data_IF_821375182559
#
_entry.id   IF_821375182559
#
_cell.length_a   1.000
_cell.length_b   1.000
_cell.length_c   1.000
_cell.angle_alpha   90.00
_cell.angle_beta   90.00
_cell.angle_gamma   90.00
#
_symmetry.space_group_name_H-M   'P 1'
#
loop_
_entity.id
_entity.type
_entity.pdbx_description
1 polymer ?
#
# COMPACT_ATOMS: atom_id res chain seq x y z
N UNK A 1 2.21 9.60 -19.66
CA UNK A 1 1.74 10.44 -18.50
C UNK A 1 1.86 12.15 -18.44
N UNK A 2 3.38 12.20 -17.92
CA UNK A 2 3.60 13.22 -17.56
C UNK A 2 3.95 14.28 -19.29
N UNK A 3 4.73 13.46 -20.11
CA UNK A 3 5.00 14.04 -21.36
C UNK A 3 3.74 14.44 -22.04
N UNK A 4 3.01 13.39 -22.40
CA UNK A 4 1.41 13.17 -23.26
C UNK A 4 1.00 14.68 -22.52
N UNK A 5 0.98 14.84 -21.26
CA UNK A 5 -0.07 15.96 -20.72
C UNK A 5 0.53 16.98 -20.91
N UNK A 6 1.79 17.82 -21.31
CA UNK A 6 2.42 18.62 -21.85
C UNK A 6 1.88 18.69 -23.23
N UNK A 7 2.00 17.64 -23.84
CA UNK A 7 1.51 17.73 -25.49
C UNK A 7 0.36 18.61 -25.71
N UNK A 8 -0.98 17.58 -24.47
CA UNK A 8 -2.32 17.93 -24.34
C UNK A 8 -2.86 18.92 -23.61
N UNK A 9 -2.08 19.48 -23.17
CA UNK A 9 -2.38 20.54 -22.19
C UNK A 9 -3.06 20.13 -21.21
N UNK A 10 -2.66 19.38 -20.15
CA UNK A 10 -3.58 18.69 -19.75
C UNK A 10 -2.26 18.75 -18.06
N UNK A 11 -2.89 19.06 -17.21
CA UNK A 11 -2.45 19.40 -16.27
C UNK A 11 -2.19 17.93 -15.45
N UNK A 12 -0.44 17.39 -15.11
CA UNK A 12 -0.98 16.29 -14.37
C UNK A 12 0.36 16.43 -13.20
N UNK A 13 -0.01 15.65 -12.69
CA UNK A 13 0.41 15.97 -11.11
C UNK A 13 0.91 14.69 -10.36
N UNK A 14 2.25 14.71 -9.97
CA UNK A 14 2.75 13.16 -9.47
C UNK A 14 3.15 13.23 -8.07
N UNK A 15 2.07 12.32 -7.38
CA UNK A 15 2.86 12.08 -5.62
C UNK A 15 3.84 10.91 -5.79
N UNK A 16 5.29 11.22 -5.21
CA UNK A 16 6.29 10.16 -4.97
C UNK A 16 6.01 10.14 -3.47
N UNK A 17 6.23 8.85 -2.73
CA UNK A 17 6.32 8.94 -1.59
C UNK A 17 7.36 7.52 -1.31
N UNK A 18 7.94 7.70 0.15
CA UNK A 18 8.89 6.21 0.26
C UNK A 18 8.20 4.47 0.28
N UNK A 19 8.38 4.02 0.20
CA UNK A 19 7.95 2.85 0.66
C UNK A 19 8.36 1.30 0.86
N UNK A 20 8.52 0.67 1.42
CA UNK A 20 9.51 -0.59 1.26
C UNK A 20 9.22 -1.20 0.71
N UNK A 21 10.14 -1.73 0.16
CA UNK A 21 9.85 -3.19 -0.67
C UNK A 21 10.04 -4.42 0.05
N UNK A 22 9.69 -4.99 -1.32
CA UNK A 22 9.37 -6.55 -1.14
C UNK A 22 7.62 -6.45 0.07
N UNK A 23 7.36 -5.80 0.21
CA UNK A 23 5.84 -5.74 1.11
C UNK A 23 5.15 -4.78 0.60
N UNK A 24 3.37 -5.51 0.62
CA UNK A 24 2.33 -4.09 0.52
C UNK A 24 2.67 -3.00 1.52
N UNK A 25 2.94 -1.63 0.98
CA UNK A 25 2.98 -0.52 1.59
C UNK A 25 1.28 0.24 1.95
N UNK A 26 0.66 -0.42 2.35
CA UNK A 26 -0.75 0.10 2.94
C UNK A 26 -0.72 1.68 3.14
N UNK A 27 0.45 1.94 4.14
CA UNK A 27 0.46 2.98 4.77
C UNK A 27 0.50 4.61 4.37
N UNK A 28 1.64 3.93 3.00
CA UNK A 28 2.12 4.96 1.75
C UNK A 28 0.76 4.94 1.19
N UNK A 29 0.49 3.93 0.99
CA UNK A 29 -1.09 4.50 -0.23
C UNK A 29 -2.02 5.33 0.98
N UNK A 30 -2.57 4.91 1.81
CA UNK A 30 -3.44 5.98 3.42
C UNK A 30 -2.71 7.29 3.22
N UNK A 31 -1.40 7.74 2.78
CA UNK A 31 -0.80 8.65 2.86
C UNK A 31 -1.15 9.53 2.24
N UNK A 32 -1.02 9.05 0.64
CA UNK A 32 -1.29 9.89 -0.34
C UNK A 32 -2.95 10.02 -0.57
N UNK A 33 -3.58 8.85 -0.73
CA UNK A 33 -5.11 9.29 -0.22
C UNK A 33 -4.96 10.53 0.69
N UNK A 34 -4.89 10.48 1.64
CA UNK A 34 -5.25 11.92 2.49
C UNK A 34 -4.72 13.00 2.00
N UNK A 35 -3.74 13.26 0.84
CA UNK A 35 -3.05 14.52 0.99
C UNK A 35 -3.73 14.72 -0.72
N UNK A 36 -3.89 13.84 -1.06
CA UNK A 36 -5.04 13.85 -2.27
C UNK A 36 -6.68 14.86 -1.96
N UNK A 37 -6.88 14.05 -0.79
CA UNK A 37 -8.16 14.66 -0.11
C UNK A 37 -7.96 16.19 0.57
N UNK A 38 -6.85 16.57 0.65
CA UNK A 38 -6.49 18.14 1.12
C UNK A 38 -6.63 18.97 -0.19
N UNK A 39 -5.99 18.75 -1.05
CA UNK A 39 -5.50 19.30 -2.38
C UNK A 39 -7.02 19.33 -3.08
N UNK A 40 -7.92 18.68 -3.27
CA UNK A 40 -8.83 18.68 -4.05
C UNK A 40 -10.20 18.38 -3.62
N UNK A 41 -10.72 19.75 -3.80
CA UNK A 41 -11.80 19.95 -2.81
C UNK A 41 -13.20 18.95 -3.18
N UNK A 42 -13.96 18.75 -2.20
CA UNK A 42 -14.37 17.97 -2.35
C UNK A 42 -14.21 16.30 -2.54
N UNK A 43 -12.94 16.21 -2.48
CA UNK A 43 -12.90 14.86 -2.69
C UNK A 43 -12.60 14.31 -1.13
N UNK A 44 -13.00 13.08 -0.59
CA UNK A 44 -13.01 12.51 0.14
C UNK A 44 -12.82 10.84 0.07
N UNK A 45 -11.60 10.92 1.45
CA UNK A 45 -11.26 9.04 1.60
C UNK A 45 -11.34 8.95 3.00
N UNK A 46 -11.81 7.64 3.75
CA UNK A 46 -11.85 7.56 5.04
C UNK A 46 -10.64 6.50 4.92
N UNK A 47 -9.48 7.48 4.99
CA UNK A 47 -7.76 7.11 5.11
C UNK A 47 -7.97 6.37 6.76
N UNK A 48 -8.81 6.73 7.83
CA UNK A 48 -8.76 5.74 9.51
C UNK A 48 -9.33 4.52 8.70
N UNK A 49 -10.32 4.09 8.36
CA UNK A 49 -11.01 2.97 8.00
C UNK A 49 -9.83 2.01 7.12
N UNK A 50 -9.46 2.28 6.11
CA UNK A 50 -8.00 2.45 5.19
C UNK A 50 -7.40 1.51 6.40
N UNK A 51 -6.57 2.55 6.93
CA UNK A 51 -5.85 1.69 7.80
C UNK A 51 -5.79 0.95 7.99
N UNK A 52 -7.10 1.31 8.94
CA UNK A 52 -7.87 -0.12 9.85
C UNK A 52 -7.51 -1.41 9.09
N UNK A 53 -8.02 -1.81 7.86
CA UNK A 53 -8.10 -2.52 7.31
C UNK A 53 -6.66 -3.11 6.53
N UNK A 54 -5.87 -2.49 5.99
CA UNK A 54 -4.62 -2.36 6.12
C UNK A 54 -3.82 -3.28 7.18
N UNK A 55 -4.21 -3.32 8.60
CA UNK A 55 -3.55 -3.36 9.57
C UNK A 55 -3.98 -5.05 9.46
N UNK A 56 -5.10 -5.35 9.62
CA UNK A 56 -5.58 -6.63 9.65
C UNK A 56 -4.91 -7.29 8.35
N UNK A 57 -4.88 -6.88 6.97
CA UNK A 57 -4.48 -7.79 6.19
C UNK A 57 -2.73 -8.29 6.42
N UNK A 58 -1.99 -7.06 6.91
CA UNK A 58 -0.63 -7.44 7.11
C UNK A 58 -0.34 -8.48 8.57
N UNK A 59 -1.63 -8.63 9.44
CA UNK A 59 -1.00 -9.20 10.32
C UNK A 59 -1.46 -10.44 9.56
N UNK A 60 -2.59 -11.07 9.16
CA UNK A 60 -3.20 -11.74 8.70
C UNK A 60 -1.39 -12.85 7.51
N UNK A 61 -1.33 -12.06 6.71
CA UNK A 61 0.13 -12.21 5.76
C UNK A 61 1.19 -12.25 6.84
N UNK A 62 1.53 -11.93 7.84
CA UNK A 62 2.54 -12.38 9.11
C UNK A 62 1.89 -13.59 9.58
N UNK A 63 1.07 -14.14 9.82
CA UNK A 63 0.85 -15.55 10.49
C UNK A 63 1.14 -16.04 9.13
N UNK A 64 0.47 -15.83 8.11
CA UNK A 64 0.43 -17.26 6.49
C UNK A 64 2.20 -17.35 6.96
N UNK A 65 2.50 -15.82 7.05
CA UNK A 65 4.36 -16.69 6.56
C UNK A 65 4.95 -17.26 7.48
N UNK A 66 4.50 -16.99 8.98
CA UNK A 66 4.84 -17.78 9.94
C UNK A 66 4.51 -19.36 9.89
N UNK A 67 2.99 -19.37 9.46
CA UNK A 67 2.87 -20.71 9.72
C UNK A 67 3.49 -21.66 8.04
N UNK A 68 3.79 -21.19 7.27
CA UNK A 68 4.52 -21.78 6.32
C UNK A 68 6.07 -21.85 6.88
N UNK A 69 7.05 -20.95 7.21
CA UNK A 69 8.24 -21.27 7.40
C UNK A 69 8.01 -22.48 8.25
N UNK A 70 7.08 -22.51 9.52
CA UNK A 70 7.24 -23.46 10.41
C UNK A 70 6.93 -24.93 10.17
N UNK A 71 5.99 -25.04 8.69
CA UNK A 71 5.68 -26.37 8.17
C UNK A 71 7.21 -26.91 7.20
N UNK A 72 7.51 -26.09 6.07
CA UNK A 72 9.13 -26.09 5.65
C UNK A 72 10.00 -26.53 7.16
N UNK A 73 10.03 -26.25 8.25
CA UNK A 73 11.08 -26.11 9.60
C UNK A 73 10.44 -27.76 9.40
N UNK A 74 9.51 -28.25 9.80
CA UNK A 74 8.58 -29.67 10.26
C UNK A 74 9.45 -30.46 9.18
N UNK A 75 9.02 -30.26 7.89
CA UNK A 75 9.26 -31.31 6.41
C UNK A 75 10.32 -31.57 6.40
N UNK A 76 11.21 -30.49 6.69
CA UNK A 76 12.80 -30.62 7.00
C UNK A 76 13.34 -31.50 8.07
N UNK A 77 12.95 -31.41 9.10
CA UNK A 77 13.21 -31.92 10.52
C UNK A 77 13.04 -33.59 10.62
N UNK A 78 11.28 -34.10 9.85
CA UNK A 78 10.94 -35.30 10.20
C UNK A 78 10.50 -36.17 8.44
N UNK A 79 10.91 -35.51 7.08
CA UNK A 79 10.98 -36.07 6.09
C UNK A 79 12.88 -36.19 5.69
#
# INVERSE_FOLDING_TARGET
LLNEGIWKNITVIVFVIDVISGVPDFRGAATVAEVIGKIIPGAYCDTARLIKEAEAVEHNLKIIRKQQANKELRDKMYG
#
